data_IF_583121544082
#
_entry.id   IF_583121544082
#
_cell.length_a   1.000
_cell.length_b   1.000
_cell.length_c   1.000
_cell.angle_alpha   90.00
_cell.angle_beta   90.00
_cell.angle_gamma   90.00
#
_symmetry.space_group_name_H-M   'P 1'
#
loop_
_entity.id
_entity.type
_entity.pdbx_description
1 polymer ?
#
# COMPACT_ATOMS: atom_id res chain seq x y z
N UNK A 1 -33.58 65.55 36.05
CA UNK A 1 -33.52 64.48 34.63
C UNK A 1 -34.43 62.93 34.25
N UNK A 2 -34.66 62.17 34.63
CA UNK A 2 -35.17 60.71 34.57
C UNK A 2 -36.46 61.02 34.05
N UNK A 3 -37.52 61.83 34.90
CA UNK A 3 -38.54 61.92 34.07
C UNK A 3 -39.04 62.92 32.69
N UNK A 4 -37.74 63.92 32.76
CA UNK A 4 -37.69 64.53 30.99
C UNK A 4 -37.04 63.52 29.63
N UNK A 5 -36.55 62.06 30.36
CA UNK A 5 -36.50 61.22 29.30
C UNK A 5 -37.67 60.34 29.23
N UNK A 6 -38.49 60.38 30.31
CA UNK A 6 -39.59 59.25 30.26
C UNK A 6 -40.94 59.93 28.95
N UNK A 7 -40.73 61.33 29.34
CA UNK A 7 -41.45 61.90 28.40
C UNK A 7 -41.16 62.11 26.91
N UNK A 8 -40.35 62.36 26.80
CA UNK A 8 -39.35 62.07 25.51
C UNK A 8 -39.31 60.88 24.45
N UNK A 9 -39.67 59.46 25.52
CA UNK A 9 -39.68 58.62 24.88
C UNK A 9 -41.05 58.63 24.72
N UNK A 10 -42.31 59.01 25.58
CA UNK A 10 -43.69 58.81 24.81
C UNK A 10 -43.71 59.76 24.04
N UNK A 11 -43.45 60.75 24.25
CA UNK A 11 -43.60 61.73 22.62
C UNK A 11 -42.83 61.36 21.12
N UNK A 12 -41.85 60.74 21.30
CA UNK A 12 -41.36 60.28 20.15
C UNK A 12 -42.22 59.38 19.75
N UNK A 13 -42.89 58.76 19.85
CA UNK A 13 -44.12 57.46 19.30
C UNK A 13 -44.89 57.69 17.90
N UNK A 14 -44.62 59.20 17.54
CA UNK A 14 -45.32 59.07 16.42
C UNK A 14 -45.05 60.50 15.35
N UNK A 15 -44.14 59.68 14.30
CA UNK A 15 -43.96 60.60 12.98
C UNK A 15 -43.49 59.47 11.91
N UNK A 16 -44.62 59.23 11.50
CA UNK A 16 -44.65 59.08 9.90
C UNK A 16 -43.61 57.75 9.37
N UNK A 17 -44.54 57.09 8.55
CA UNK A 17 -43.94 56.01 7.96
C UNK A 17 -43.16 55.95 6.59
N UNK A 18 -42.15 55.76 6.53
CA UNK A 18 -41.42 55.83 5.33
C UNK A 18 -40.09 55.01 5.28
N UNK A 19 -39.63 54.12 4.46
CA UNK A 19 -40.19 53.26 3.79
C UNK A 19 -39.78 51.77 4.08
N UNK A 20 -40.64 51.04 4.39
CA UNK A 20 -40.76 49.69 4.94
C UNK A 20 -39.43 48.82 3.76
N UNK A 21 -39.08 49.53 2.83
CA UNK A 21 -38.64 48.91 1.30
C UNK A 21 -36.81 48.41 2.26
N UNK A 22 -36.43 49.18 3.33
CA UNK A 22 -35.20 48.64 3.76
C UNK A 22 -35.15 47.55 4.80
N UNK A 23 -36.17 47.17 5.23
CA UNK A 23 -36.40 46.05 6.00
C UNK A 23 -36.54 44.25 5.15
N UNK A 24 -37.03 44.52 3.97
CA UNK A 24 -37.62 43.65 3.30
C UNK A 24 -36.20 43.47 2.56
N UNK A 25 -35.42 44.64 1.95
CA UNK A 25 -33.87 44.87 1.00
C UNK A 25 -32.87 43.71 2.01
N UNK A 26 -32.70 44.13 3.82
CA UNK A 26 -32.27 43.69 4.50
C UNK A 26 -32.40 41.85 4.68
N UNK A 27 -33.61 41.77 4.60
CA UNK A 27 -34.14 40.24 4.99
C UNK A 27 -33.35 39.59 3.42
N UNK A 28 -33.91 40.06 1.87
CA UNK A 28 -33.69 39.40 1.22
C UNK A 28 -32.48 39.40 0.67
N UNK A 29 -31.39 40.27 2.06
CA UNK A 29 -29.77 39.83 0.99
C UNK A 29 -29.13 39.08 2.56
N UNK A 30 -30.03 38.70 3.84
CA UNK A 30 -29.75 37.53 4.73
C UNK A 30 -30.09 36.31 4.29
N UNK A 31 -31.15 36.02 3.89
CA UNK A 31 -31.77 34.95 2.82
C UNK A 31 -30.82 34.69 1.84
N UNK A 32 -30.53 35.55 0.59
CA UNK A 32 -29.45 35.04 -0.03
C UNK A 32 -28.04 34.99 0.21
N UNK A 33 -27.73 35.52 1.06
CA UNK A 33 -26.29 34.93 1.97
C UNK A 33 -26.37 33.39 2.66
N UNK A 34 -27.47 33.17 3.37
CA UNK A 34 -27.57 31.76 3.97
C UNK A 34 -27.68 30.57 2.85
N UNK A 35 -28.74 31.44 1.49
CA UNK A 35 -28.60 30.08 0.63
C UNK A 35 -27.07 30.33 0.13
N UNK A 36 -26.20 31.14 -0.27
CA UNK A 36 -24.73 31.32 -0.70
C UNK A 36 -24.09 30.06 0.15
N UNK A 37 -24.37 30.45 1.72
CA UNK A 37 -23.51 29.53 2.38
C UNK A 37 -23.51 28.44 2.57
N UNK A 38 -24.71 27.81 2.21
CA UNK A 38 -25.81 26.60 2.12
C UNK A 38 -24.74 25.64 0.88
N UNK A 39 -25.06 26.31 0.00
CA UNK A 39 -24.35 25.74 -1.53
C UNK A 39 -22.94 26.00 -1.45
N UNK A 40 -22.15 26.89 -0.97
CA UNK A 40 -20.51 26.78 -0.28
C UNK A 40 -20.28 25.44 0.20
N UNK A 41 -20.96 25.43 1.86
CA UNK A 41 -21.38 23.97 2.63
C UNK A 41 -21.20 22.94 1.87
N UNK A 42 -22.17 22.82 1.25
CA UNK A 42 -22.33 21.65 -0.10
C UNK A 42 -21.15 21.33 -0.36
N UNK A 43 -20.89 22.32 -1.60
CA UNK A 43 -19.47 21.91 -2.55
C UNK A 43 -18.26 21.78 -1.46
N UNK A 44 -18.43 22.00 -0.32
CA UNK A 44 -17.44 21.80 0.50
C UNK A 44 -17.14 20.00 0.86
N UNK A 45 -18.62 19.81 1.49
CA UNK A 45 -18.81 18.93 1.84
C UNK A 45 -18.84 17.59 0.95
N UNK A 46 -19.07 17.66 -0.99
CA UNK A 46 -18.98 16.88 -1.88
C UNK A 46 -17.42 16.75 -2.10
N UNK A 47 -17.15 17.66 -2.34
CA UNK A 47 -15.29 18.12 -2.01
C UNK A 47 -14.55 17.14 -0.78
N UNK A 48 -14.94 17.30 0.08
CA UNK A 48 -14.45 16.59 1.14
C UNK A 48 -14.95 14.58 0.96
N UNK A 49 -15.48 14.42 0.38
CA UNK A 49 -16.40 12.74 -0.14
C UNK A 49 -15.71 12.59 -0.86
N UNK A 50 -15.78 13.13 -2.16
CA UNK A 50 -14.81 12.73 -3.15
C UNK A 50 -13.18 12.65 -3.20
N UNK A 51 -12.52 13.39 -1.98
CA UNK A 51 -11.21 13.50 -1.80
C UNK A 51 -10.67 12.51 -1.25
N UNK A 52 -12.20 11.75 -0.27
CA UNK A 52 -11.67 11.21 1.08
C UNK A 52 -11.58 9.72 0.32
N UNK A 53 -12.64 9.20 -0.52
CA UNK A 53 -12.73 8.46 -1.66
C UNK A 53 -12.06 8.16 -2.22
N UNK A 54 -11.58 9.19 -3.11
CA UNK A 54 -9.83 8.99 -3.72
C UNK A 54 -8.59 8.71 -2.95
N UNK A 55 -8.83 8.82 -2.09
CA UNK A 55 -7.53 8.61 -0.71
C UNK A 55 -7.70 6.84 -0.34
N UNK A 56 -9.17 6.33 -0.30
CA UNK A 56 -9.31 5.13 0.24
C UNK A 56 -8.86 4.45 -0.78
N UNK A 57 -9.57 4.90 -1.89
CA UNK A 57 -8.92 3.67 -3.09
C UNK A 57 -7.79 3.67 -3.14
N UNK A 58 -6.89 4.86 -3.28
CA UNK A 58 -5.86 4.48 -3.04
C UNK A 58 -5.07 3.78 -2.33
N UNK A 59 -5.32 4.28 -1.07
CA UNK A 59 -4.44 2.59 -0.18
C UNK A 59 -5.22 1.58 -0.05
N UNK A 60 -6.25 1.13 -0.83
CA UNK A 60 -6.45 -0.15 -1.18
C UNK A 60 -5.50 -0.79 -2.38
N UNK A 61 -5.61 0.24 -3.51
CA UNK A 61 -4.83 0.00 -4.91
C UNK A 61 -3.21 -0.68 -3.98
N UNK A 62 -2.76 0.68 -3.29
CA UNK A 62 -1.27 0.78 -2.48
C UNK A 62 -1.58 -0.86 -2.18
N UNK A 63 -2.43 -1.10 -0.96
CA UNK A 63 -1.89 -2.30 -0.47
C UNK A 63 -2.71 -3.78 -1.17
N UNK A 64 -3.26 -3.65 -2.50
CA UNK A 64 -3.24 -4.62 -3.71
C UNK A 64 -1.55 -4.40 -4.28
N UNK A 65 -0.89 -3.45 -4.39
CA UNK A 65 0.52 -3.65 -5.08
C UNK A 65 1.22 -4.19 -4.13
N UNK A 66 1.29 -3.96 -2.60
CA UNK A 66 2.03 -4.38 -1.66
C UNK A 66 1.97 -6.20 -1.90
N UNK A 67 0.51 -6.39 -2.13
CA UNK A 67 0.29 -8.19 -1.95
C UNK A 67 0.41 -8.80 -2.54
N UNK A 68 0.93 -8.29 -3.98
CA UNK A 68 1.14 -8.72 -5.36
C UNK A 68 2.64 -8.68 -5.05
N UNK A 69 3.33 -7.79 -4.40
CA UNK A 69 5.21 -7.55 -4.22
C UNK A 69 5.36 -9.07 -3.67
N UNK A 70 4.85 -9.15 -2.58
CA UNK A 70 4.53 -10.19 -1.32
C UNK A 70 4.60 -11.58 -2.85
N UNK A 71 3.62 -11.47 -3.02
CA UNK A 71 3.17 -13.49 -3.52
C UNK A 71 4.15 -13.10 -4.66
N UNK A 72 4.75 -11.99 -5.40
CA UNK A 72 5.88 -12.24 -6.35
C UNK A 72 7.32 -12.45 -6.10
N UNK A 73 7.43 -12.26 -4.46
CA UNK A 73 9.10 -12.58 -3.49
C UNK A 73 8.99 -13.73 -3.39
N UNK A 74 7.15 -14.70 -2.45
CA UNK A 74 7.21 -15.90 -2.46
C UNK A 74 7.29 -16.90 -3.90
N UNK A 75 7.02 -16.53 -4.88
CA UNK A 75 6.42 -16.86 -6.32
C UNK A 75 8.37 -17.26 -6.92
N UNK A 76 8.87 -16.41 -7.01
CA UNK A 76 10.38 -16.36 -7.26
C UNK A 76 11.75 -16.90 -6.18
N UNK A 77 11.00 -17.33 -4.93
CA UNK A 77 11.71 -18.19 -4.31
C UNK A 77 11.59 -19.42 -4.30
N UNK A 78 10.45 -19.53 -4.89
CA UNK A 78 9.97 -21.50 -5.42
C UNK A 78 11.25 -21.88 -6.69
N UNK A 79 10.94 -20.43 -7.65
CA UNK A 79 11.78 -20.92 -8.88
C UNK A 79 13.28 -20.95 -8.11
N UNK A 80 13.78 -19.94 -7.72
CA UNK A 80 15.47 -19.93 -7.01
C UNK A 80 15.95 -20.73 -6.40
N UNK A 81 14.78 -21.34 -5.58
CA UNK A 81 15.27 -22.44 -4.64
C UNK A 81 15.31 -24.14 -5.68
N UNK A 82 14.81 -24.14 -6.73
CA UNK A 82 14.68 -25.02 -7.88
C UNK A 82 15.74 -25.05 -8.76
N UNK A 83 15.88 -24.06 -8.90
CA UNK A 83 17.26 -23.46 -9.48
C UNK A 83 18.20 -24.18 -9.24
N UNK A 84 18.70 -23.56 -8.18
CA UNK A 84 19.55 -23.77 -6.77
C UNK A 84 19.95 -25.60 -7.00
N UNK A 85 18.94 -26.09 -6.36
CA UNK A 85 18.88 -27.47 -6.45
C UNK A 85 19.39 -28.53 -7.31
N UNK A 86 18.80 -27.63 -8.70
CA UNK A 86 19.09 -28.23 -10.15
C UNK A 86 20.78 -28.28 -10.30
N UNK A 87 21.31 -27.08 -9.90
CA UNK A 87 22.64 -26.99 -10.32
C UNK A 87 23.73 -27.74 -9.51
N UNK A 88 22.92 -27.95 -7.91
CA UNK A 88 23.75 -28.65 -7.23
C UNK A 88 23.72 -30.50 -7.80
N UNK A 89 22.80 -31.05 -7.97
CA UNK A 89 22.52 -32.01 -8.73
C UNK A 89 23.49 -32.18 -10.70
N UNK A 90 23.27 -31.25 -10.84
CA UNK A 90 24.13 -31.54 -12.04
C UNK A 90 25.86 -30.98 -11.54
N UNK A 91 26.24 -30.79 -10.91
CA UNK A 91 27.38 -30.62 -10.25
C UNK A 91 27.83 -32.04 -9.49
N UNK A 92 26.84 -32.45 -8.70
CA UNK A 92 27.14 -34.19 -8.47
C UNK A 92 27.27 -34.78 -9.31
N UNK A 93 26.44 -34.75 -10.45
CA UNK A 93 26.92 -36.11 -11.42
C UNK A 93 28.19 -35.58 -12.41
N UNK A 94 29.09 -34.26 -12.18
CA UNK A 94 30.18 -33.90 -12.93
C UNK A 94 31.08 -34.37 -12.33
N UNK A 95 30.99 -34.55 -10.94
CA UNK A 95 32.37 -35.29 -10.22
C UNK A 95 32.15 -36.90 -9.85
N UNK A 96 31.76 -37.67 -11.08
CA UNK A 96 32.38 -38.87 -11.19
C UNK A 96 34.01 -38.84 -10.62
N UNK A 97 34.16 -40.24 -9.97
CA UNK A 97 35.62 -39.83 -8.92
C UNK A 97 36.74 -40.02 -9.76
N UNK A 98 37.56 -39.16 -9.96
CA UNK A 98 38.92 -39.24 -10.75
C UNK A 98 39.79 -40.06 -9.99
N UNK A 99 40.29 -41.40 -10.61
CA UNK A 99 41.15 -42.05 -9.88
C UNK A 99 42.65 -41.18 -9.57
N UNK A 100 43.63 -41.78 -8.71
CA UNK A 100 45.01 -41.10 -8.27
C UNK A 100 45.54 -40.50 -9.26
N UNK A 101 45.39 -41.09 -10.59
CA UNK A 101 46.07 -40.49 -11.69
C UNK A 101 45.38 -39.66 -12.81
N UNK A 102 44.20 -39.44 -12.66
CA UNK A 102 43.37 -38.42 -13.56
C UNK A 102 42.48 -38.93 -14.24
N UNK A 103 42.47 -40.47 -14.88
CA UNK A 103 42.30 -41.02 -15.54
C UNK A 103 40.68 -41.58 -14.96
N UNK A 104 39.55 -41.29 -16.19
CA UNK A 104 38.30 -41.25 -15.73
C UNK A 104 37.86 -42.80 -15.68
N UNK A 105 37.62 -43.63 -14.48
CA UNK A 105 37.65 -44.95 -14.32
C UNK A 105 36.50 -45.19 -15.21
N UNK A 106 36.44 -45.76 -16.54
CA UNK A 106 35.26 -46.53 -17.02
C UNK A 106 34.87 -47.00 -16.42
N UNK A 107 33.84 -47.70 -15.40
CA UNK A 107 33.54 -49.21 -15.05
C UNK A 107 32.53 -49.47 -16.51
N UNK A 108 33.15 -50.73 -16.97
CA UNK A 108 32.70 -51.12 -17.93
C UNK A 108 31.75 -52.39 -17.92
N UNK A 109 30.90 -52.81 -16.58
CA UNK A 109 30.12 -53.42 -15.90
C UNK A 109 29.17 -53.05 -15.65
N UNK A 110 28.15 -51.78 -15.62
CA UNK A 110 27.39 -51.21 -15.51
C UNK A 110 25.93 -51.24 -16.46
N UNK A 111 25.45 -52.31 -17.03
CA UNK A 111 24.29 -52.04 -17.54
C UNK A 111 23.03 -51.54 -16.81
N UNK A 112 23.62 -49.99 -17.37
CA UNK A 112 22.34 -48.93 -16.35
C UNK A 112 21.76 -48.74 -17.86
N UNK A 113 21.27 -49.07 -17.92
CA UNK A 113 20.07 -48.95 -18.99
C UNK A 113 19.82 -46.90 -18.50
N UNK A 114 19.88 -46.43 -19.63
CA UNK A 114 20.45 -45.06 -19.96
C UNK A 114 18.83 -44.84 -19.45
N UNK A 115 18.23 -43.90 -18.17
CA UNK A 115 17.11 -43.46 -18.09
C UNK A 115 17.81 -41.97 -18.38
N UNK A 116 18.22 -41.33 -19.12
CA UNK A 116 18.55 -40.50 -19.07
C UNK A 116 17.46 -39.07 -19.90
N UNK A 117 16.69 -39.46 -19.36
CA UNK A 117 15.02 -38.40 -19.91
C UNK A 117 13.97 -38.30 -18.69
N UNK A 118 13.96 -38.59 -17.87
CA UNK A 118 12.93 -38.04 -16.99
C UNK A 118 13.19 -37.63 -15.46
N UNK A 119 14.42 -37.50 -15.52
CA UNK A 119 14.76 -36.61 -14.08
C UNK A 119 15.20 -34.83 -14.35
N UNK A 120 15.27 -34.35 -15.67
CA UNK A 120 15.50 -33.35 -15.66
C UNK A 120 14.08 -32.07 -15.89
N UNK A 121 13.15 -32.99 -15.68
CA UNK A 121 11.72 -32.16 -16.13
C UNK A 121 11.40 -31.23 -14.80
N UNK A 122 11.26 -30.37 -15.13
CA UNK A 122 10.29 -29.52 -14.05
C UNK A 122 9.76 -29.20 -13.15
N UNK A 123 9.36 -29.34 -11.91
CA UNK A 123 8.31 -29.94 -11.33
C UNK A 123 7.71 -29.41 -11.53
N UNK A 124 6.14 -29.52 -11.88
CA UNK A 124 4.56 -28.58 -12.04
C UNK A 124 4.64 -27.38 -11.18
N UNK A 125 5.07 -27.48 -9.99
CA UNK A 125 5.29 -26.49 -8.96
C UNK A 125 5.90 -25.44 -9.32
N UNK A 126 6.85 -25.37 -10.51
CA UNK A 126 8.04 -24.17 -10.83
C UNK A 126 7.52 -23.78 -12.31
N UNK A 127 6.87 -24.51 -12.88
CA UNK A 127 5.85 -24.13 -13.87
C UNK A 127 4.79 -23.11 -13.53
N UNK A 128 4.07 -24.08 -13.20
CA UNK A 128 2.91 -22.74 -12.30
C UNK A 128 3.79 -21.38 -11.25
N UNK A 129 4.83 -21.84 -10.84
CA UNK A 129 5.40 -20.48 -10.14
C UNK A 129 5.67 -19.41 -11.50
N UNK A 130 5.99 -20.27 -12.36
CA UNK A 130 6.35 -18.89 -13.99
C UNK A 130 5.54 -18.46 -14.79
N UNK A 131 4.32 -19.19 -14.79
CA UNK A 131 2.64 -18.53 -14.87
C UNK A 131 2.37 -17.44 -13.94
N UNK A 132 2.82 -18.21 -12.92
CA UNK A 132 2.20 -16.72 -11.71
C UNK A 132 2.51 -15.61 -11.34
N UNK A 133 4.25 -15.61 -11.97
CA UNK A 133 5.11 -14.58 -12.10
C UNK A 133 4.61 -13.82 -13.43
N UNK A 134 4.35 -14.59 -13.98
CA UNK A 134 3.76 -13.52 -15.50
C UNK A 134 2.61 -13.11 -15.44
N UNK A 135 1.72 -13.72 -14.49
CA UNK A 135 0.40 -13.08 -14.08
C UNK A 135 0.55 -11.44 -12.93
N UNK A 136 1.61 -12.21 -12.00
CA UNK A 136 1.53 -11.04 -11.39
C UNK A 136 2.29 -9.71 -12.01
N UNK A 137 2.78 -10.21 -12.76
CA UNK A 137 3.90 -9.18 -13.26
C UNK A 137 2.66 -8.23 -13.97
N UNK A 138 1.55 -8.66 -15.07
CA UNK A 138 0.78 -7.88 -15.67
C UNK A 138 0.19 -7.49 -14.74
N UNK A 139 -0.73 -7.79 -13.72
CA UNK A 139 -1.38 -7.62 -13.02
C UNK A 139 -0.52 -6.15 -12.02
N UNK A 140 0.74 -6.18 -11.89
CA UNK A 140 1.19 -5.01 -11.09
C UNK A 140 1.24 -3.83 -12.02
N UNK A 141 1.17 -4.16 -13.03
CA UNK A 141 1.41 -3.15 -14.18
C UNK A 141 -0.15 -2.62 -13.87
N UNK A 142 -1.03 -3.08 -14.09
CA UNK A 142 -2.99 -2.80 -13.95
C UNK A 142 -3.01 -1.86 -12.97
N UNK A 143 -2.47 -2.37 -11.64
CA UNK A 143 -2.56 -1.41 -10.64
C UNK A 143 -2.22 -0.60 -10.20
N UNK A 144 -0.55 -0.51 -11.30
CA UNK A 144 0.46 1.04 -11.29
C UNK A 144 -0.63 1.58 -12.03
N UNK A 145 -1.05 1.77 -13.16
CA UNK A 145 -1.82 2.24 -14.19
C UNK A 145 -3.30 2.73 -13.25
N UNK A 146 -3.95 1.88 -12.83
CA UNK A 146 -4.70 2.35 -11.76
C UNK A 146 -4.40 3.17 -10.88
N UNK A 147 -3.03 3.43 -10.03
CA UNK A 147 -2.80 4.27 -9.09
C UNK A 147 -2.61 5.64 -9.59
N UNK A 148 -1.67 5.83 -11.01
CA UNK A 148 -1.70 6.96 -11.84
C UNK A 148 -3.11 7.68 -12.31
N UNK A 149 -4.52 6.91 -12.25
CA UNK A 149 -5.31 7.47 -12.98
C UNK A 149 -6.04 8.21 -11.82
N UNK A 150 -6.33 7.36 -10.53
CA UNK A 150 -6.54 8.04 -8.86
C UNK A 150 -5.76 8.83 -9.03
N UNK A 151 -4.77 8.98 -8.74
CA UNK A 151 -4.13 10.76 -8.43
C UNK A 151 -3.88 11.78 -9.42
N UNK A 152 -4.41 11.07 -11.07
CA UNK A 152 -4.59 12.19 -11.77
C UNK A 152 -6.11 12.65 -11.22
N UNK A 153 -6.89 12.13 -10.87
CA UNK A 153 -8.40 12.43 -10.34
C UNK A 153 -8.09 13.42 -9.34
N UNK A 154 -7.34 13.05 -8.27
CA UNK A 154 -6.93 13.83 -7.24
C UNK A 154 -6.33 15.30 -7.35
N UNK A 155 -5.49 15.44 -8.46
CA UNK A 155 -5.28 16.28 -8.44
C UNK A 155 -6.31 17.60 -9.23
N UNK A 156 -6.92 16.73 -9.92
CA UNK A 156 -8.34 17.29 -10.50
C UNK A 156 -9.29 17.88 -9.24
N UNK A 157 -9.88 16.93 -8.58
CA UNK A 157 -10.08 17.65 -7.07
C UNK A 157 -9.60 18.56 -6.39
N UNK A 158 -8.28 18.58 -6.47
CA UNK A 158 -7.64 19.70 -6.02
C UNK A 158 -7.67 20.87 -6.56
N UNK A 159 -7.36 21.59 -7.52
CA UNK A 159 -7.68 22.01 -8.55
C UNK A 159 -9.18 22.91 -8.21
N UNK A 160 -9.93 21.88 -8.34
CA UNK A 160 -11.76 22.28 -8.01
C UNK A 160 -11.63 22.93 -6.50
N UNK A 161 -10.84 22.09 -5.25
CA UNK A 161 -10.89 23.10 -4.42
C UNK A 161 -10.05 24.14 -3.91
N UNK A 162 -8.73 24.76 -4.59
CA UNK A 162 -8.47 26.31 -4.81
C UNK A 162 -9.31 26.87 -5.37
N UNK A 163 -10.16 26.52 -6.48
CA UNK A 163 -10.79 27.27 -6.89
C UNK A 163 -12.44 27.91 -5.75
N UNK A 164 -12.43 26.52 -5.05
CA UNK A 164 -13.34 27.36 -4.28
C UNK A 164 -12.74 27.70 -2.89
N UNK A 165 -11.96 27.81 -2.38
CA UNK A 165 -10.84 28.52 -1.76
C UNK A 165 -10.94 29.86 -1.87
N UNK A 166 -10.61 30.41 -3.25
CA UNK A 166 -10.64 31.92 -3.72
C UNK A 166 -11.77 31.94 -3.58
N UNK A 167 -12.89 31.77 -3.58
CA UNK A 167 -14.26 31.88 -3.60
C UNK A 167 -14.81 32.21 -2.02
N UNK A 168 -13.95 31.71 -0.94
CA UNK A 168 -14.24 31.73 0.65
C UNK A 168 -14.49 32.85 0.96
N UNK A 169 -13.33 34.19 0.77
CA UNK A 169 -13.45 35.56 1.17
C UNK A 169 -14.18 36.23 0.91
N UNK A 170 -15.65 36.07 0.15
CA UNK A 170 -16.71 36.54 -0.40
C UNK A 170 -18.01 36.32 -0.18
N UNK A 171 -17.74 35.47 0.76
CA UNK A 171 -18.84 35.05 1.11
C UNK A 171 -19.63 34.80 2.74
N UNK A 172 -17.79 35.18 3.42
CA UNK A 172 -18.12 34.84 5.11
C UNK A 172 -18.39 36.04 5.30
N UNK A 173 -19.37 36.36 5.74
CA UNK A 173 -19.98 37.85 6.40
C UNK A 173 -19.82 37.59 7.95
N UNK A 174 -20.73 36.26 8.71
CA UNK A 174 -20.65 35.86 10.09
C UNK A 174 -19.60 35.29 11.00
N UNK A 175 -19.15 35.48 12.27
CA UNK A 175 -18.66 34.67 13.35
C UNK A 175 -19.02 33.03 13.01
N UNK A 176 -20.22 32.98 13.31
CA UNK A 176 -20.78 31.76 13.53
C UNK A 176 -20.64 31.28 12.51
N UNK A 177 -20.64 31.51 10.84
CA UNK A 177 -20.39 30.55 9.63
C UNK A 177 -19.18 30.23 10.12
N UNK A 178 -17.99 31.20 9.97
CA UNK A 178 -16.17 30.90 10.17
C UNK A 178 -16.11 29.53 11.08
N UNK A 179 -16.91 29.81 12.08
CA UNK A 179 -16.41 28.55 13.49
C UNK A 179 -17.04 27.46 12.93
N UNK A 180 -18.35 27.31 12.10
CA UNK A 180 -18.77 25.84 11.74
C UNK A 180 -17.80 25.78 10.48
N UNK A 181 -17.51 26.42 9.56
CA UNK A 181 -16.55 26.14 8.38
C UNK A 181 -15.44 25.57 9.07
N UNK A 182 -14.44 26.22 10.04
CA UNK A 182 -13.07 25.73 10.73
C UNK A 182 -13.62 24.30 11.19
N UNK A 183 -14.81 24.43 12.13
CA UNK A 183 -14.66 23.24 12.47
C UNK A 183 -15.00 21.91 11.78
N UNK A 184 -15.91 22.49 10.38
CA UNK A 184 -15.90 21.29 9.50
C UNK A 184 -14.28 20.42 8.48
N UNK A 185 -13.59 21.78 8.63
CA UNK A 185 -12.28 21.81 7.91
C UNK A 185 -11.17 20.51 9.13
N UNK A 186 -11.83 20.66 10.41
CA UNK A 186 -10.99 20.37 11.12
C UNK A 186 -11.32 18.97 11.30
N UNK A 187 -12.23 18.44 11.44
CA UNK A 187 -13.06 17.42 10.85
C UNK A 187 -12.11 16.50 9.78
N UNK A 188 -12.39 17.04 8.95
CA UNK A 188 -11.68 16.68 7.51
C UNK A 188 -10.30 16.40 7.59
N UNK A 189 -9.01 17.48 8.07
CA UNK A 189 -7.74 17.28 8.68
C UNK A 189 -7.60 16.23 9.45
N UNK A 190 -8.43 15.60 10.62
CA UNK A 190 -8.55 14.74 11.47
C UNK A 190 -8.69 13.46 10.43
N UNK A 191 -9.98 13.29 9.37
CA UNK A 191 -10.23 12.25 8.94
C UNK A 191 -9.06 11.97 7.88
N UNK A 192 -8.64 13.15 7.35
CA UNK A 192 -7.30 12.29 6.68
C UNK A 192 -5.72 12.09 7.68
N UNK A 193 -5.88 12.74 8.70
CA UNK A 193 -4.73 12.24 9.06
C UNK A 193 -5.07 10.81 9.64
N UNK A 194 -6.48 10.75 9.58
CA UNK A 194 -6.55 9.00 10.28
C UNK A 194 -6.62 7.60 9.22
N UNK A 195 -6.95 8.01 7.83
CA UNK A 195 -6.31 7.62 6.64
C UNK A 195 -5.10 7.24 6.08
N UNK A 196 -4.01 8.46 6.50
CA UNK A 196 -2.64 8.33 6.39
C UNK A 196 -2.27 7.36 7.76
N UNK A 197 -2.17 7.85 8.63
CA UNK A 197 -2.20 6.72 9.76
C UNK A 197 -2.43 4.98 9.22
N UNK A 198 -3.66 5.10 8.87
CA UNK A 198 -3.70 3.55 8.20
C UNK A 198 -2.95 2.95 7.17
N UNK A 199 -2.70 3.89 6.20
CA UNK A 199 -1.85 3.74 4.91
C UNK A 199 -0.38 3.38 5.63
N UNK A 200 0.45 4.03 6.71
CA UNK A 200 1.35 3.56 7.30
C UNK A 200 1.78 2.47 8.23
N UNK A 201 0.59 1.99 8.41
CA UNK A 201 0.50 0.72 9.50
C UNK A 201 0.21 -0.35 8.14
N UNK A 202 -0.69 -0.23 7.01
CA UNK A 202 -0.23 -1.44 5.84
C UNK A 202 1.41 -1.22 6.18
N UNK A 203 1.69 -0.47 5.54
CA UNK A 203 3.35 -0.21 4.73
C UNK A 203 3.94 -0.63 6.07
N UNK A 204 3.67 -0.76 7.18
CA UNK A 204 4.72 -1.19 8.55
C UNK A 204 4.38 -3.05 8.37
N UNK A 205 3.33 -3.19 8.37
CA UNK A 205 2.68 -4.46 8.33
C UNK A 205 3.45 -5.58 7.04
N UNK A 206 2.98 -4.95 6.04
CA UNK A 206 4.15 -5.48 4.67
C UNK A 206 5.33 -5.60 5.07
N UNK A 207 6.37 -4.38 5.30
CA UNK A 207 7.57 -4.60 5.36
C UNK A 207 7.79 -5.60 6.43
N UNK A 208 6.83 -5.86 7.66
CA UNK A 208 7.31 -7.26 8.62
C UNK A 208 7.21 -8.20 7.88
N UNK A 209 5.92 -8.78 7.40
CA UNK A 209 5.66 -9.76 6.61
C UNK A 209 6.88 -9.80 5.55
N UNK A 210 7.72 -9.33 4.75
CA UNK A 210 8.72 -9.14 3.90
C UNK A 210 10.07 -9.33 4.84
N UNK A 211 10.04 -9.27 5.75
CA UNK A 211 11.47 -9.73 6.39
C UNK A 211 11.28 -11.06 7.19
N UNK A 212 9.78 -10.86 7.78
CA UNK A 212 9.81 -12.51 8.01
C UNK A 212 10.26 -14.04 7.15
N UNK A 213 9.76 -13.13 5.33
CA UNK A 213 10.18 -14.26 4.41
C UNK A 213 11.92 -14.29 4.29
N UNK A 214 12.54 -12.87 4.84
CA UNK A 214 13.83 -13.02 4.84
C UNK A 214 14.14 -14.21 5.41
N UNK A 215 13.60 -14.10 6.91
CA UNK A 215 14.12 -14.66 8.14
C UNK A 215 14.08 -16.38 7.79
N UNK A 216 13.04 -16.83 7.18
CA UNK A 216 12.83 -18.34 6.72
C UNK A 216 13.72 -18.75 5.77
N UNK A 217 14.44 -18.29 5.00
CA UNK A 217 15.33 -17.80 4.01
C UNK A 217 16.65 -18.37 4.96
N UNK A 218 16.80 -17.52 5.80
CA UNK A 218 18.06 -17.74 6.15
C UNK A 218 17.92 -19.07 7.49
N UNK A 219 16.92 -19.01 8.26
CA UNK A 219 16.78 -20.45 9.04
C UNK A 219 16.76 -21.54 8.15
N UNK A 220 16.45 -21.83 6.92
CA UNK A 220 16.14 -22.71 5.89
C UNK A 220 18.43 -23.02 5.87
N UNK A 221 18.48 -21.84 5.02
CA UNK A 221 20.11 -21.78 5.07
C UNK A 221 21.06 -22.68 5.95
N UNK A 222 20.61 -21.99 7.35
CA UNK A 222 21.32 -22.36 8.49
C UNK A 222 21.50 -23.91 8.77
N UNK A 223 20.11 -24.48 8.53
CA UNK A 223 19.46 -26.04 8.45
C UNK A 223 20.40 -26.48 7.76
N UNK A 224 20.49 -26.24 6.89
CA UNK A 224 21.46 -27.01 5.36
C UNK A 224 22.70 -27.24 5.85
N UNK A 225 23.37 -25.91 6.52
CA UNK A 225 24.89 -25.64 7.04
C UNK A 225 24.87 -27.17 7.80
N UNK A 226 23.68 -26.93 9.07
CA UNK A 226 23.97 -27.90 9.92
C UNK A 226 23.94 -29.04 10.00
N UNK A 227 23.20 -29.69 8.75
CA UNK A 227 23.11 -30.90 8.11
C UNK A 227 24.41 -31.26 7.34
N UNK A 228 24.90 -30.35 6.58
CA UNK A 228 26.24 -30.36 5.74
C UNK A 228 27.25 -30.92 6.57
N UNK A 229 27.62 -29.80 8.30
CA UNK A 229 28.55 -30.09 8.52
C UNK A 229 28.36 -31.62 9.95
N UNK A 230 27.39 -31.86 9.88
CA UNK A 230 26.94 -33.35 10.55
C UNK A 230 27.36 -34.57 9.67
N UNK A 231 27.03 -34.09 8.10
CA UNK A 231 27.14 -35.36 7.31
C UNK A 231 28.63 -35.59 7.09
N UNK A 232 29.72 -34.39 7.19
CA UNK A 232 31.14 -34.38 7.18
C UNK A 232 31.78 -34.63 8.43
N UNK A 233 31.29 -34.29 9.32
CA UNK A 233 31.46 -35.37 10.74
C UNK A 233 31.44 -36.72 10.93
N UNK A 234 30.35 -37.34 10.41
CA UNK A 234 30.06 -38.39 10.13
C UNK A 234 31.16 -39.64 9.03
N UNK A 235 30.77 -38.46 8.47
CA UNK A 235 31.74 -38.90 7.36
C UNK A 235 33.88 -39.30 7.90
N UNK A 236 34.36 -38.51 8.66
CA UNK A 236 35.27 -37.99 8.98
C UNK A 236 35.04 -39.08 10.14
N UNK A 237 34.48 -39.23 11.08
CA UNK A 237 34.13 -40.32 12.18
C UNK A 237 34.39 -42.03 11.61
N UNK A 238 33.43 -42.29 10.27
CA UNK A 238 33.94 -43.66 9.58
C UNK A 238 35.37 -43.67 9.19
N UNK A 239 36.00 -42.50 8.48
CA UNK A 239 36.78 -42.41 7.72
C UNK A 239 38.09 -42.38 9.08
N UNK A 240 38.16 -42.37 10.21
CA UNK A 240 39.10 -42.54 11.30
C UNK A 240 38.77 -43.99 11.85
N UNK A 241 37.73 -44.69 11.81
CA UNK A 241 37.59 -45.94 12.33
C UNK A 241 37.71 -47.30 11.17
N UNK A 242 38.22 -46.81 9.96
CA UNK A 242 38.90 -47.67 9.39
C UNK A 242 40.78 -47.21 9.13
N UNK A 243 40.86 -46.14 9.37
CA UNK A 243 42.21 -45.93 9.61
C UNK A 243 42.81 -46.05 10.87
N UNK A 244 42.36 -46.53 11.77
CA UNK A 244 43.16 -47.37 12.79
C UNK A 244 43.82 -48.84 12.72
N UNK A 245 44.81 -48.87 12.44
CA UNK A 245 45.04 -50.24 12.08
C UNK A 245 44.85 -51.23 13.60
N UNK A 246 44.63 -52.29 13.64
CA UNK A 246 45.38 -53.03 14.95
C UNK A 246 46.98 -53.00 14.97
#
# INVERSE_FOLDING_TARGET
EIDRLRSKIEEGGASEPGPAGHSQQAELERRNNAEKMKKLKNELLDYFRDQMSLRNKLMDIDSSILALSMEFERQNLVVTEWEAERSRRSKGRSDSVKGPDGEDIIDMDTDKEKDDDSDDDEPEEVTQAWEDLMYLQKEQQRYTEMREKVEQEMTEVKKRANKMEEALPKSITNDEQRELLNLLCKVHELEIQKVEMQSEALLKEHELRRRDLVIMRYDRQRSLCDEIITRQRQMLEETKTTMSPE
#
